data_IF_218808992430
#
_entry.id   IF_218808992430
#
_cell.length_a   1.000
_cell.length_b   1.000
_cell.length_c   1.000
_cell.angle_alpha   90.00
_cell.angle_beta   90.00
_cell.angle_gamma   90.00
#
_symmetry.space_group_name_H-M   'P 1'
#
loop_
_entity.id
_entity.type
_entity.pdbx_description
1 polymer ?
#
# COMPACT_ATOMS: atom_id res chain seq x y z
N UNK A 1 -25.63 -10.68 -14.83
CA UNK A 1 -25.52 -10.39 -13.12
C UNK A 1 -24.15 -10.73 -13.01
N UNK A 2 -23.98 -9.79 -12.33
CA UNK A 2 -22.15 -9.66 -11.78
C UNK A 2 -22.07 -11.46 -10.83
N UNK A 3 -21.52 -12.27 -11.68
CA UNK A 3 -21.14 -13.42 -10.59
C UNK A 3 -19.85 -12.92 -9.54
N UNK A 4 -20.00 -11.99 -8.10
CA UNK A 4 -19.04 -12.65 -7.12
C UNK A 4 -18.99 -13.67 -6.55
N UNK A 5 -17.99 -14.51 -7.45
CA UNK A 5 -17.54 -15.67 -6.93
C UNK A 5 -16.66 -15.62 -5.46
N UNK A 6 -16.87 -15.66 -4.53
CA UNK A 6 -15.57 -15.90 -3.61
C UNK A 6 -15.12 -17.32 -3.88
N UNK A 7 -14.14 -17.69 -3.79
CA UNK A 7 -13.18 -18.63 -3.99
C UNK A 7 -12.35 -18.99 -2.94
N UNK A 8 -12.69 -19.70 -2.29
CA UNK A 8 -11.50 -20.47 -1.25
C UNK A 8 -10.66 -21.25 -1.92
N UNK A 9 -9.31 -20.37 -2.27
CA UNK A 9 -8.36 -21.08 -2.77
C UNK A 9 -7.87 -22.33 -2.35
N UNK A 10 -8.50 -23.81 -3.34
CA UNK A 10 -8.59 -25.00 -2.68
C UNK A 10 -7.19 -25.56 -1.55
N UNK A 11 -7.19 -25.19 -0.56
CA UNK A 11 -6.20 -25.09 0.44
C UNK A 11 -6.14 -24.27 1.37
N UNK A 12 -6.02 -22.81 1.13
CA UNK A 12 -4.94 -21.90 1.54
C UNK A 12 -5.69 -20.94 2.61
N UNK A 13 -7.61 -21.13 3.19
CA UNK A 13 -7.72 -20.09 4.00
C UNK A 13 -8.09 -18.76 3.98
N UNK A 14 -7.34 -17.78 3.20
CA UNK A 14 -8.01 -16.89 2.69
C UNK A 14 -8.52 -16.49 1.78
N UNK A 15 -9.83 -15.21 1.92
CA UNK A 15 -11.08 -15.02 0.96
C UNK A 15 -10.04 -14.52 -0.65
N UNK A 16 -10.58 -14.89 -1.51
CA UNK A 16 -10.37 -14.29 -2.88
C UNK A 16 -12.03 -14.33 -3.37
N UNK A 17 -11.81 -13.64 -4.08
CA UNK A 17 -13.42 -13.59 -5.61
C UNK A 17 -12.65 -12.19 -6.95
N UNK A 18 -13.48 -13.04 -7.75
CA UNK A 18 -13.41 -12.08 -9.12
C UNK A 18 -14.68 -11.29 -8.51
N UNK A 19 -14.31 -9.48 -8.76
CA UNK A 19 -15.31 -8.58 -8.85
C UNK A 19 -15.12 -7.41 -10.55
N UNK A 20 -16.28 -6.98 -10.80
CA UNK A 20 -16.46 -6.46 -11.62
C UNK A 20 -15.79 -5.05 -11.46
N UNK A 21 -15.42 -4.23 -12.70
CA UNK A 21 -15.32 -2.86 -12.43
C UNK A 21 -16.56 -2.31 -11.78
N UNK A 22 -15.78 -1.00 -11.58
CA UNK A 22 -17.28 -0.29 -10.77
C UNK A 22 -18.25 0.67 -11.56
N UNK A 23 -19.29 0.56 -11.15
CA UNK A 23 -20.30 1.17 -11.99
C UNK A 23 -19.96 2.87 -11.66
N UNK A 24 -20.33 3.84 -13.17
CA UNK A 24 -20.48 5.02 -13.26
C UNK A 24 -21.54 5.71 -14.49
N UNK A 25 -22.47 6.23 -13.62
CA UNK A 25 -23.55 6.47 -14.24
C UNK A 25 -24.95 5.00 -14.19
N UNK A 26 -25.81 5.64 -15.32
CA UNK A 26 -26.89 4.41 -14.75
C UNK A 26 -27.23 4.60 -16.45
N UNK A 27 -27.37 2.94 -17.06
CA UNK A 27 -28.02 2.73 -18.45
C UNK A 27 -29.58 2.04 -18.24
N UNK A 28 -30.33 2.49 -19.20
CA UNK A 28 -31.47 1.98 -19.38
C UNK A 28 -31.62 0.78 -20.18
N UNK A 29 -31.71 -0.61 -20.06
CA UNK A 29 -31.44 -1.40 -20.64
C UNK A 29 -33.65 -1.81 -20.76
N UNK A 30 -34.15 -2.32 -22.11
CA UNK A 30 -34.88 -2.87 -22.63
C UNK A 30 -34.75 -4.58 -22.50
N UNK A 31 -35.61 -4.57 -22.31
CA UNK A 31 -36.20 -6.31 -21.37
C UNK A 31 -36.87 -6.71 -22.50
N UNK A 32 -37.05 -8.20 -22.48
CA UNK A 32 -37.89 -8.74 -23.62
C UNK A 32 -39.08 -8.84 -23.32
N UNK A 33 -40.14 -8.11 -22.24
CA UNK A 33 -41.08 -7.65 -22.51
C UNK A 33 -41.37 -6.80 -22.89
N UNK A 34 -40.68 -5.58 -23.65
CA UNK A 34 -41.03 -4.15 -23.67
C UNK A 34 -40.57 -3.55 -22.34
N UNK A 35 -40.65 -3.84 -21.51
CA UNK A 35 -40.30 -3.16 -19.92
C UNK A 35 -39.05 -2.38 -19.92
N UNK A 36 -38.70 -1.61 -20.01
CA UNK A 36 -37.03 -0.73 -19.46
C UNK A 36 -36.60 -0.50 -17.88
N UNK A 37 -35.25 -1.16 -17.61
CA UNK A 37 -34.79 -1.53 -16.26
C UNK A 37 -33.58 -0.44 -16.53
N UNK A 38 -33.54 0.50 -15.43
CA UNK A 38 -32.23 1.07 -15.14
C UNK A 38 -30.92 0.13 -14.75
N UNK A 39 -29.89 0.18 -15.02
CA UNK A 39 -28.96 -0.69 -14.29
C UNK A 39 -27.76 0.01 -14.38
N UNK A 40 -26.86 -0.23 -13.46
CA UNK A 40 -25.20 0.31 -13.60
C UNK A 40 -24.56 0.35 -14.66
N UNK A 41 -24.08 1.52 -15.16
CA UNK A 41 -22.72 1.57 -16.62
C UNK A 41 -21.60 0.81 -15.80
N UNK A 42 -20.72 0.34 -16.68
CA UNK A 42 -19.39 -0.25 -16.12
C UNK A 42 -18.75 1.01 -16.16
N UNK A 43 -17.98 1.49 -15.53
CA UNK A 43 -16.98 2.81 -15.73
C UNK A 43 -16.00 2.41 -16.48
N UNK A 44 -15.39 3.69 -17.42
CA UNK A 44 -13.98 3.38 -17.65
C UNK A 44 -12.49 3.39 -17.11
N UNK A 45 -11.88 2.77 -17.23
CA UNK A 45 -10.64 3.00 -16.71
C UNK A 45 -10.16 4.09 -15.67
N UNK A 46 -10.54 5.02 -15.98
CA UNK A 46 -10.12 6.21 -15.41
C UNK A 46 -11.27 6.83 -14.51
N UNK A 47 -12.31 5.89 -14.45
CA UNK A 47 -13.52 6.08 -13.48
C UNK A 47 -13.68 5.25 -12.57
N UNK A 48 -12.74 4.31 -12.32
CA UNK A 48 -12.26 3.16 -11.37
C UNK A 48 -10.83 3.15 -10.62
N UNK A 49 -10.19 4.40 -11.31
CA UNK A 49 -8.83 4.34 -10.64
C UNK A 49 -8.77 5.56 -9.46
N UNK A 50 -8.98 5.26 -8.31
CA UNK A 50 -9.29 6.77 -7.71
C UNK A 50 -7.46 7.19 -7.14
N UNK A 51 -7.05 6.65 -7.16
CA UNK A 51 -5.58 6.91 -6.85
C UNK A 51 -4.70 5.94 -7.45
N UNK A 52 -3.57 6.02 -7.49
CA UNK A 52 -2.42 5.15 -7.36
C UNK A 52 -2.36 3.76 -6.44
N UNK A 53 -3.01 3.54 -5.61
CA UNK A 53 -3.44 2.52 -5.14
C UNK A 53 -4.74 2.21 -4.65
N UNK A 54 -5.98 2.40 -5.60
CA UNK A 54 -6.81 2.43 -4.88
C UNK A 54 -8.22 2.47 -6.30
N UNK A 55 -9.02 1.20 -6.02
CA UNK A 55 -9.79 1.14 -7.39
C UNK A 55 -11.02 0.87 -6.86
N UNK A 56 -12.07 1.22 -7.76
CA UNK A 56 -13.27 1.26 -7.29
C UNK A 56 -14.38 -0.09 -7.91
N UNK A 57 -14.52 -1.32 -7.16
CA UNK A 57 -15.20 -2.48 -7.73
C UNK A 57 -16.36 -2.47 -7.51
N UNK A 58 -17.41 -3.33 -8.26
CA UNK A 58 -18.71 -3.37 -7.86
C UNK A 58 -19.28 -5.09 -8.00
N UNK A 59 -19.97 -5.24 -7.27
CA UNK A 59 -20.81 -7.01 -6.97
C UNK A 59 -22.15 -6.00 -6.97
N UNK A 60 -22.95 -5.42 -5.93
CA UNK A 60 -24.13 -4.49 -6.68
C UNK A 60 -23.94 -3.21 -6.38
N UNK A 61 -23.50 -2.58 -5.20
CA UNK A 61 -22.88 -1.15 -5.19
C UNK A 61 -20.92 -1.04 -5.95
N UNK A 62 -20.87 0.08 -5.70
CA UNK A 62 -19.00 0.83 -5.17
C UNK A 62 -18.57 0.11 -4.53
N UNK A 63 -17.34 -0.03 -4.06
CA UNK A 63 -16.51 0.02 -2.95
C UNK A 63 -15.17 0.10 -3.35
N UNK A 64 -14.65 0.59 -2.76
CA UNK A 64 -12.89 0.69 -2.94
C UNK A 64 -12.01 -0.53 -2.75
N UNK A 65 -11.42 -0.82 -3.14
CA UNK A 65 -10.18 -1.19 -2.57
C UNK A 65 -8.96 -0.75 -2.88
N UNK A 66 -8.06 -0.97 -1.55
CA UNK A 66 -7.03 -0.11 -1.65
C UNK A 66 -5.54 -1.75 -2.10
N UNK A 67 -4.50 -1.53 -2.85
CA UNK A 67 -3.97 -2.05 -3.38
C UNK A 67 -2.95 -2.79 -1.51
N UNK A 68 -2.96 -3.64 -1.23
CA UNK A 68 -1.91 -3.75 0.03
C UNK A 68 -0.80 -3.89 -0.22
N UNK A 69 0.51 -3.89 0.30
CA UNK A 69 1.91 -4.33 0.40
C UNK A 69 2.79 -3.03 -0.08
N UNK A 70 2.15 -1.70 -0.58
CA UNK A 70 2.64 -1.08 -1.30
C UNK A 70 1.95 0.74 -1.15
N UNK A 71 2.94 1.76 -0.98
CA UNK A 71 1.91 2.99 -0.68
C UNK A 71 2.28 4.15 -1.86
N UNK A 72 1.76 4.62 -2.30
CA UNK A 72 1.83 5.82 -3.52
C UNK A 72 1.31 6.81 -2.93
N UNK A 73 2.53 7.81 -3.70
CA UNK A 73 2.48 9.60 -3.11
C UNK A 73 0.85 10.28 -3.36
N UNK A 74 0.60 10.35 -2.29
CA UNK A 74 -1.37 10.41 -1.90
C UNK A 74 -1.07 11.87 -3.09
N UNK A 75 -2.73 12.44 -3.68
CA UNK A 75 -3.19 13.07 -4.31
C UNK A 75 -4.11 14.16 -3.17
N UNK A 76 -4.77 13.75 -2.23
CA UNK A 76 -5.58 14.26 -1.58
C UNK A 76 -5.27 13.73 0.24
N UNK A 77 -5.28 15.10 0.66
CA UNK A 77 -5.46 14.18 2.63
C UNK A 77 -6.21 15.19 3.20
N UNK A 78 -6.39 14.91 4.48
CA UNK A 78 -6.83 16.08 5.30
C UNK A 78 -5.63 16.91 6.17
N UNK A 79 -6.14 18.21 5.44
CA UNK A 79 -4.64 19.09 5.79
C UNK A 79 -4.87 19.01 7.84
N UNK A 80 -3.30 19.71 8.15
CA UNK A 80 -3.43 19.73 9.55
C UNK A 80 -4.96 20.40 10.23
N UNK A 81 -5.46 19.29 11.25
CA UNK A 81 -6.60 20.40 11.75
C UNK A 81 -7.49 20.24 11.05
N UNK A 82 -7.66 20.12 9.92
CA UNK A 82 -8.68 20.04 9.13
C UNK A 82 -9.54 18.81 8.73
N UNK A 83 -10.88 19.39 8.14
CA UNK A 83 -11.98 17.89 8.22
C UNK A 83 -12.55 17.57 6.98
N UNK A 84 -11.77 18.05 5.73
CA UNK A 84 -12.23 18.31 4.12
C UNK A 84 -10.63 17.33 3.23
N UNK A 85 -10.88 16.93 2.96
CA UNK A 85 -9.77 16.06 1.46
C UNK A 85 -9.47 17.45 0.94
N UNK A 86 -8.45 17.77 1.27
CA UNK A 86 -7.47 18.85 0.19
C UNK A 86 -6.46 17.88 -0.62
N UNK A 87 -5.84 18.88 -2.05
CA UNK A 87 -5.20 18.21 -3.04
C UNK A 87 -3.89 18.44 -2.03
N UNK A 88 -2.96 17.81 -2.43
CA UNK A 88 -1.18 17.77 -1.83
C UNK A 88 -0.63 18.59 -2.42
N UNK A 89 -1.23 19.36 -3.49
CA UNK A 89 -0.40 20.34 -4.21
C UNK A 89 -0.78 21.67 -3.45
N UNK A 90 -1.92 21.88 -3.11
CA UNK A 90 -2.65 22.84 -2.20
C UNK A 90 -1.76 23.67 -1.25
N UNK A 91 -1.59 25.12 -1.14
CA UNK A 91 -0.63 25.86 -0.05
C UNK A 91 -0.42 25.48 0.89
N UNK A 92 -1.46 25.18 1.71
CA UNK A 92 -1.03 24.12 3.43
C UNK A 92 -0.44 23.38 3.10
N UNK A 93 -0.02 22.25 2.17
CA UNK A 93 0.82 21.38 2.07
C UNK A 93 2.30 21.89 1.79
N UNK A 94 2.53 23.07 0.69
CA UNK A 94 3.45 23.81 0.72
C UNK A 94 4.34 23.97 1.91
N UNK A 95 3.35 24.95 2.74
CA UNK A 95 3.75 25.80 4.13
C UNK A 95 4.10 24.30 4.60
N UNK A 96 3.50 23.39 5.10
CA UNK A 96 3.42 22.26 5.99
C UNK A 96 4.96 21.36 5.66
N UNK A 97 5.17 21.02 4.14
CA UNK A 97 6.59 20.34 3.66
C UNK A 97 7.81 21.46 3.81
N UNK A 98 7.77 22.74 3.84
CA UNK A 98 8.17 23.50 3.89
C UNK A 98 9.15 23.94 5.26
N UNK A 99 7.87 23.97 6.44
CA UNK A 99 8.43 23.64 7.61
C UNK A 99 7.65 22.91 8.60
N UNK A 100 7.70 21.46 8.52
CA UNK A 100 6.95 20.46 9.30
C UNK A 100 6.57 20.76 10.62
N UNK A 101 6.98 22.05 11.30
CA UNK A 101 7.21 22.28 12.93
C UNK A 101 6.70 23.59 12.84
N UNK A 102 6.13 24.61 11.92
CA UNK A 102 6.18 25.78 12.36
C UNK A 102 4.90 26.05 13.24
N UNK A 103 5.08 27.15 13.68
CA UNK A 103 4.19 27.24 14.71
C UNK A 103 3.05 26.90 14.55
N UNK A 104 2.02 27.88 12.78
CA UNK A 104 0.63 27.70 12.58
C UNK A 104 0.43 25.96 12.59
N UNK A 105 0.80 25.46 12.74
CA UNK A 105 0.45 23.90 12.59
C UNK A 105 0.15 23.42 14.29
N UNK A 106 -0.38 22.26 14.95
CA UNK A 106 -0.44 22.16 15.56
C UNK A 106 0.54 21.21 16.36
N UNK A 107 1.13 21.06 17.29
CA UNK A 107 2.27 20.53 17.83
C UNK A 107 2.14 18.76 17.45
N UNK A 108 3.51 18.20 17.69
CA UNK A 108 3.41 16.47 17.14
C UNK A 108 3.70 16.54 18.66
N UNK A 109 2.75 15.44 19.38
CA UNK A 109 3.38 15.31 21.08
C UNK A 109 4.25 13.69 20.58
N UNK A 110 5.69 13.28 21.64
CA UNK A 110 5.74 12.29 21.64
C UNK A 110 7.00 12.25 20.19
N UNK A 111 7.21 13.06 19.56
CA UNK A 111 8.68 13.54 19.00
C UNK A 111 10.17 12.82 19.15
N UNK A 112 10.12 12.21 18.76
CA UNK A 112 12.21 12.08 19.04
C UNK A 112 12.72 13.33 18.36
N UNK A 113 14.38 13.47 19.06
CA UNK A 113 14.70 14.63 17.79
C UNK A 113 15.44 14.14 16.77
N UNK A 114 15.61 12.66 16.70
CA UNK A 114 16.02 12.20 15.44
C UNK A 114 15.40 12.35 14.52
N UNK A 115 13.69 11.53 14.72
CA UNK A 115 12.99 11.96 13.45
C UNK A 115 12.62 13.51 13.28
N UNK A 116 12.40 14.13 14.18
CA UNK A 116 12.33 15.62 14.26
C UNK A 116 13.49 15.67 13.31
N UNK A 117 14.41 15.75 13.64
CA UNK A 117 16.00 16.29 12.48
C UNK A 117 15.94 15.55 11.02
N UNK A 118 15.33 14.32 11.12
CA UNK A 118 15.17 13.49 9.78
C UNK A 118 14.54 14.29 8.76
N UNK A 119 12.97 14.48 9.24
CA UNK A 119 11.36 15.27 8.84
C UNK A 119 12.65 16.87 8.47
N UNK A 120 13.12 17.85 9.65
CA UNK A 120 13.28 19.06 8.87
C UNK A 120 14.53 18.70 8.04
N UNK A 121 15.80 17.95 7.69
CA UNK A 121 16.21 17.53 6.68
C UNK A 121 15.83 17.72 5.38
N UNK A 122 14.43 16.97 5.17
CA UNK A 122 13.21 16.80 4.02
C UNK A 122 13.13 18.10 3.51
N UNK A 123 12.81 19.29 4.89
CA UNK A 123 12.27 19.82 4.22
C UNK A 123 12.59 20.97 2.96
N UNK A 124 11.13 21.31 2.11
CA UNK A 124 11.84 21.68 0.76
C UNK A 124 10.19 22.45 0.47
N UNK A 125 10.71 23.76 0.16
CA UNK A 125 9.34 24.59 -0.57
C UNK A 125 8.71 24.07 -1.87
N UNK A 126 9.20 22.79 -2.47
CA UNK A 126 8.36 22.36 -3.52
C UNK A 126 8.07 21.23 -3.46
N UNK A 127 8.70 19.64 -1.84
CA UNK A 127 8.25 18.73 -1.68
C UNK A 127 6.63 18.70 -2.32
N UNK A 128 5.86 19.27 -1.44
CA UNK A 128 4.12 19.13 -1.87
C UNK A 128 3.84 18.89 -3.43
N UNK A 129 4.24 19.69 -4.25
CA UNK A 129 4.05 19.80 -5.51
C UNK A 129 4.90 18.64 -6.18
N UNK A 130 5.98 18.13 -5.63
CA UNK A 130 6.70 16.61 -6.14
C UNK A 130 6.52 15.89 -5.99
N UNK A 131 5.69 15.81 -4.39
CA UNK A 131 4.94 14.77 -3.87
C UNK A 131 3.54 14.68 -4.89
N UNK A 132 2.69 15.57 -5.61
CA UNK A 132 1.32 15.53 -6.02
C UNK A 132 2.04 15.08 -7.22
N UNK A 133 2.94 15.70 -7.93
CA UNK A 133 3.29 15.22 -9.16
C UNK A 133 2.93 13.97 -9.34
N UNK A 134 4.37 12.98 -8.31
CA UNK A 134 4.00 11.33 -8.34
C UNK A 134 2.81 10.98 -7.98
N UNK A 135 1.86 11.39 -7.60
CA UNK A 135 0.71 10.88 -6.88
C UNK A 135 -0.23 11.35 -8.48
N UNK A 136 -0.14 11.98 -9.31
CA UNK A 136 -0.61 11.63 -10.85
C UNK A 136 0.41 11.19 -11.89
N UNK A 137 1.61 10.57 -11.86
CA UNK A 137 2.49 9.42 -12.55
C UNK A 137 1.78 8.50 -11.92
N UNK A 138 1.74 8.19 -11.14
CA UNK A 138 1.15 6.89 -10.04
C UNK A 138 -0.13 6.52 -10.38
N UNK A 139 -1.06 7.40 -10.56
CA UNK A 139 -2.76 7.37 -11.21
C UNK A 139 -2.68 7.11 -12.59
N UNK A 140 -2.23 7.82 -13.47
CA UNK A 140 -1.78 7.47 -14.60
C UNK A 140 -1.34 6.23 -15.05
N UNK A 141 0.45 5.55 -14.36
CA UNK A 141 0.63 4.50 -14.45
C UNK A 141 -0.17 3.39 -14.46
N UNK A 142 -0.89 3.18 -13.17
CA UNK A 142 -2.10 2.48 -12.80
C UNK A 142 -3.23 2.23 -14.05
N UNK A 143 -3.70 3.64 -14.48
CA UNK A 143 -4.26 3.19 -15.14
C UNK A 143 -3.91 3.13 -16.77
N UNK A 144 -2.96 2.98 -17.31
CA UNK A 144 -2.48 2.61 -18.08
C UNK A 144 -2.11 0.96 -18.38
N UNK A 145 -1.67 0.84 -16.94
CA UNK A 145 -1.78 -1.06 -16.94
C UNK A 145 -3.11 -1.84 -17.20
N UNK A 146 -4.36 -1.37 -16.14
CA UNK A 146 -5.68 -1.43 -16.19
C UNK A 146 -6.29 -1.71 -17.89
N UNK A 147 -6.00 -0.35 -18.48
CA UNK A 147 -6.14 -0.33 -20.20
C UNK A 147 -5.29 -1.34 -21.37
N UNK A 148 -4.34 -1.45 -21.03
CA UNK A 148 -3.52 -2.37 -21.28
C UNK A 148 -3.93 -4.05 -21.47
N UNK A 149 -4.01 -4.49 -19.89
CA UNK A 149 -4.45 -5.69 -19.64
C UNK A 149 -6.14 -5.65 -20.23
N UNK A 150 -6.72 -4.73 -20.14
CA UNK A 150 -8.24 -4.96 -20.84
C UNK A 150 -8.05 -5.04 -22.37
N UNK A 151 -7.39 -4.55 -22.87
CA UNK A 151 -7.32 -4.29 -24.35
C UNK A 151 -6.15 -5.60 -24.54
N UNK A 152 -5.96 -6.31 -24.13
CA UNK A 152 -5.15 -7.90 -24.18
C UNK A 152 -5.84 -9.20 -23.74
N UNK A 153 -6.44 -8.69 -22.56
CA UNK A 153 -7.09 -9.58 -21.78
C UNK A 153 -8.46 -9.80 -22.42
N UNK A 154 -9.02 -8.74 -22.64
CA UNK A 154 -10.40 -8.55 -22.69
C UNK A 154 -11.26 -8.82 -21.73
N UNK A 155 -10.73 -8.26 -20.50
CA UNK A 155 -11.48 -8.29 -19.45
C UNK A 155 -12.25 -6.94 -18.32
N UNK A 156 -13.06 -6.53 -18.21
CA UNK A 156 -13.83 -5.75 -17.45
C UNK A 156 -13.72 -5.98 -15.92
N UNK A 157 -13.42 -7.15 -15.69
CA UNK A 157 -13.00 -7.88 -14.12
C UNK A 157 -11.41 -7.90 -13.90
N UNK A 158 -11.85 -8.09 -12.35
CA UNK A 158 -10.52 -8.01 -11.45
C UNK A 158 -10.51 -9.38 -10.47
N UNK A 159 -9.44 -10.09 -10.04
CA UNK A 159 -9.53 -11.28 -9.11
C UNK A 159 -8.45 -10.62 -7.98
N UNK A 160 -9.52 -10.68 -6.85
CA UNK A 160 -8.71 -9.85 -6.15
C UNK A 160 -8.47 -11.01 -4.48
N UNK A 161 -6.98 -11.30 -4.01
CA UNK A 161 -6.58 -11.71 -3.08
C UNK A 161 -6.63 -10.86 -2.17
N UNK A 162 -7.20 -11.52 -1.08
CA UNK A 162 -6.83 -10.85 0.50
C UNK A 162 -5.84 -11.38 0.99
N UNK A 163 -5.48 -10.43 1.88
CA UNK A 163 -4.72 -11.49 3.05
C UNK A 163 -4.99 -11.22 4.63
N UNK A 164 -4.32 -11.11 5.20
CA UNK A 164 -4.86 -11.27 7.09
C UNK A 164 -5.95 -10.23 7.14
N UNK A 165 -4.98 -8.77 7.13
CA UNK A 165 -6.16 -7.98 7.25
C UNK A 165 -6.96 -7.56 5.66
N UNK A 166 -8.31 -7.84 5.49
CA UNK A 166 -9.05 -7.82 4.74
C UNK A 166 -9.74 -5.88 4.74
N UNK A 167 -9.65 -5.26 6.11
CA UNK A 167 -10.18 -4.32 5.68
C UNK A 167 -9.19 -3.23 6.22
N UNK A 168 -9.46 -1.94 6.15
CA UNK A 168 -8.58 -0.81 7.08
C UNK A 168 -9.79 0.03 7.37
N UNK A 169 -8.84 0.94 8.14
CA UNK A 169 -9.93 2.17 8.79
C UNK A 169 -10.74 2.62 8.43
N UNK A 170 -10.73 2.83 7.39
CA UNK A 170 -11.63 3.79 6.13
C UNK A 170 -12.39 2.98 5.37
N UNK A 171 -12.96 1.21 6.35
CA UNK A 171 -13.93 0.38 5.86
C UNK A 171 -13.20 -0.15 3.78
N UNK A 172 -12.29 0.62 3.72
CA UNK A 172 -11.74 0.07 2.12
C UNK A 172 -11.04 -1.55 2.52
N UNK A 173 -11.11 -2.39 1.24
CA UNK A 173 -10.93 -3.84 1.53
C UNK A 173 -9.48 -3.63 0.97
N UNK A 174 -8.45 -4.39 1.62
CA UNK A 174 -7.26 -4.83 0.96
C UNK A 174 -6.97 -5.69 0.68
N UNK A 175 -6.14 -5.50 -0.86
CA UNK A 175 -5.90 -6.67 -1.96
C UNK A 175 -4.63 -6.71 -2.67
N UNK A 176 -4.12 -7.80 -3.00
CA UNK A 176 -3.71 -7.84 -3.82
C UNK A 176 -4.55 -8.36 -5.45
N UNK A 177 -4.50 -7.03 -6.50
CA UNK A 177 -5.53 -6.95 -6.97
C UNK A 177 -4.75 -7.41 -8.63
N UNK A 178 -5.46 -8.86 -9.25
CA UNK A 178 -4.76 -8.99 -10.59
C UNK A 178 -5.98 -8.84 -11.73
N UNK A 179 -5.82 -8.63 -13.13
CA UNK A 179 -6.94 -9.25 -14.16
C UNK A 179 -7.48 -10.35 -13.91
N UNK A 180 -8.69 -10.81 -13.79
CA UNK A 180 -9.50 -11.54 -13.85
C UNK A 180 -9.23 -12.91 -15.29
N UNK A 181 -8.44 -13.58 -15.08
CA UNK A 181 -7.88 -14.44 -15.94
C UNK A 181 -8.06 -16.46 -15.17
N UNK A 182 -9.43 -16.76 -14.99
CA UNK A 182 -10.09 -17.59 -14.89
C UNK A 182 -9.16 -19.08 -15.71
N UNK A 183 -9.73 -18.43 -16.95
CA UNK A 183 -9.00 -19.66 -18.01
C UNK A 183 -7.97 -19.76 -18.45
N UNK A 184 -6.50 -18.95 -17.83
CA UNK A 184 -5.02 -19.35 -18.18
C UNK A 184 -4.73 -20.29 -16.91
N UNK A 185 -3.16 -20.72 -17.25
CA UNK A 185 -2.45 -21.79 -16.76
C UNK A 185 -2.63 -20.29 -15.65
N UNK A 186 -1.61 -21.19 -14.35
CA UNK A 186 -0.94 -20.32 -13.47
C UNK A 186 0.02 -19.48 -13.99
N UNK A 187 1.01 -20.36 -14.60
CA UNK A 187 2.33 -19.50 -15.26
C UNK A 187 1.85 -18.80 -15.82
N UNK A 188 0.97 -18.48 -16.36
CA UNK A 188 0.67 -17.52 -17.58
C UNK A 188 -0.09 -16.46 -17.41
N UNK A 189 -0.21 -16.75 -15.94
CA UNK A 189 -1.43 -15.70 -15.63
C UNK A 189 -0.62 -14.01 -15.39
N UNK A 190 -1.04 -12.71 -15.58
CA UNK A 190 -0.40 -11.25 -15.26
C UNK A 190 -0.01 -11.70 -13.66
N UNK A 191 0.43 -10.80 -13.44
CA UNK A 191 1.37 -11.16 -11.66
C UNK A 191 0.46 -9.37 -11.46
N UNK A 192 0.35 -9.49 -10.02
CA UNK A 192 -1.08 -8.24 -9.31
C UNK A 192 -0.31 -7.05 -9.77
N UNK A 193 -1.56 -6.11 -10.46
CA UNK A 193 -1.04 -4.50 -10.33
C UNK A 193 -0.33 -3.98 -8.64
N UNK A 194 -0.49 -4.69 -8.14
CA UNK A 194 0.36 -4.23 -7.14
C UNK A 194 2.47 -4.39 -7.04
N UNK A 195 2.44 -5.74 -7.49
CA UNK A 195 4.08 -5.78 -7.52
C UNK A 195 4.39 -5.13 -9.60
N UNK A 196 3.39 -5.17 -10.09
CA UNK A 196 3.82 -4.04 -11.37
C UNK A 196 3.86 -2.46 -11.34
N UNK A 197 3.55 -2.14 -10.27
CA UNK A 197 3.22 -0.74 -9.80
C UNK A 197 4.48 -0.69 -8.88
N UNK A 198 5.02 -1.71 -8.23
CA UNK A 198 6.84 -1.43 -7.89
C UNK A 198 7.90 -1.64 -8.63
N UNK A 199 7.51 -2.07 -9.83
CA UNK A 199 8.33 -2.74 -10.71
C UNK A 199 8.24 -1.20 -11.63
N UNK A 200 7.35 0.22 -11.40
CA UNK A 200 7.62 1.37 -12.28
C UNK A 200 8.64 2.10 -11.47
N UNK A 201 8.68 1.96 -10.26
CA UNK A 201 9.27 2.67 -8.88
C UNK A 201 8.28 3.79 -8.59
N UNK A 202 7.56 3.78 -9.35
CA UNK A 202 5.95 4.91 -8.69
C UNK A 202 5.85 4.86 -7.24
N UNK A 203 5.87 3.46 -6.57
CA UNK A 203 4.62 2.86 -5.93
C UNK A 203 6.29 2.70 -4.69
N UNK A 204 5.90 3.00 -3.73
CA UNK A 204 7.01 2.69 -2.25
C UNK A 204 6.65 1.50 -1.35
N UNK A 205 7.30 0.56 -1.52
CA UNK A 205 7.18 -0.90 -0.60
C UNK A 205 6.57 -0.36 0.74
N UNK A 206 5.15 -1.00 0.82
CA UNK A 206 4.65 -0.73 2.61
C UNK A 206 4.53 -1.97 3.20
N UNK A 207 5.33 -2.77 3.44
CA UNK A 207 5.47 -4.16 3.74
C UNK A 207 5.02 -4.37 4.70
N UNK A 208 3.90 -4.93 5.66
CA UNK A 208 3.28 -5.03 6.86
C UNK A 208 2.70 -6.48 7.43
N UNK A 209 3.45 -7.21 8.01
CA UNK A 209 3.41 -8.04 8.80
C UNK A 209 1.84 -8.02 9.10
N UNK A 210 0.92 -9.28 9.28
CA UNK A 210 1.40 -10.58 8.23
C UNK A 210 0.90 -10.24 7.22
N UNK A 211 0.59 -9.12 6.44
CA UNK A 211 0.33 -8.98 5.32
C UNK A 211 0.30 -9.54 3.89
N UNK A 212 1.95 -9.24 4.33
CA UNK A 212 3.28 -9.64 3.17
C UNK A 212 3.14 -10.69 1.81
N UNK A 213 2.32 -11.46 1.79
CA UNK A 213 1.64 -12.61 0.99
C UNK A 213 0.29 -13.15 1.59
N UNK A 214 -0.35 -13.10 0.49
CA UNK A 214 -1.93 -12.96 0.10
C UNK A 214 -2.38 -14.43 -0.03
N UNK A 215 -1.29 -15.34 -0.54
CA UNK A 215 -1.48 -16.86 -0.72
C UNK A 215 -0.77 -17.43 -0.05
N UNK A 216 -0.14 -17.14 1.15
CA UNK A 216 0.43 -17.93 2.49
C UNK A 216 -0.42 -19.29 2.39
N UNK A 217 0.39 -20.22 2.38
CA UNK A 217 -0.01 -21.83 2.36
C UNK A 217 -0.13 -22.17 3.93
N UNK A 218 -1.83 -21.61 4.31
CA UNK A 218 -2.77 -21.87 5.83
C UNK A 218 -1.29 -21.47 6.97
N UNK A 219 -1.32 -20.83 7.90
CA UNK A 219 -0.77 -20.12 9.04
C UNK A 219 -2.15 -19.29 9.70
N UNK A 220 -1.81 -18.76 11.11
CA UNK A 220 -2.43 -18.19 11.79
C UNK A 220 -0.91 -17.20 11.90
N UNK A 221 -0.94 -15.68 12.09
CA UNK A 221 -0.17 -14.74 12.58
C UNK A 221 1.18 -15.12 13.17
N UNK A 222 0.37 -16.23 14.02
CA UNK A 222 1.57 -16.85 15.40
C UNK A 222 2.45 -17.77 14.75
N UNK A 223 2.14 -18.75 13.50
CA UNK A 223 2.85 -19.82 12.79
C UNK A 223 4.05 -18.77 12.00
N UNK A 224 3.63 -17.47 11.27
CA UNK A 224 3.77 -16.89 10.71
C UNK A 224 5.29 -15.75 11.08
N UNK A 225 4.88 -15.61 12.66
CA UNK A 225 6.00 -14.97 13.37
C UNK A 225 7.10 -15.43 14.19
N UNK A 226 6.66 -17.14 14.56
CA UNK A 226 7.92 -18.36 14.67
C UNK A 226 9.45 -18.34 13.69
N UNK A 227 9.30 -17.43 12.78
CA UNK A 227 10.58 -17.81 12.09
C UNK A 227 11.97 -17.15 12.45
N UNK A 228 12.10 -17.02 13.91
CA UNK A 228 13.05 -16.40 14.73
C UNK A 228 14.56 -17.06 14.31
N UNK A 229 15.17 -16.63 13.49
CA UNK A 229 16.33 -17.10 13.37
C UNK A 229 17.08 -15.95 13.01
N UNK A 230 17.03 -15.42 12.02
CA UNK A 230 17.56 -14.15 11.33
C UNK A 230 16.64 -13.73 10.10
N UNK A 231 16.45 -12.28 10.44
CA UNK A 231 15.48 -11.60 8.81
C UNK A 231 16.01 -12.28 7.70
N UNK A 232 16.30 -13.05 7.24
CA UNK A 232 17.10 -13.71 5.93
C UNK A 232 16.12 -15.21 6.00
N UNK A 233 15.48 -16.15 7.18
CA UNK A 233 14.79 -16.90 7.23
C UNK A 233 13.65 -16.54 6.54
N UNK A 234 13.07 -14.70 7.15
CA UNK A 234 11.67 -14.32 6.81
C UNK A 234 11.62 -14.33 5.30
N UNK A 235 12.72 -14.04 4.67
CA UNK A 235 12.83 -14.30 3.22
C UNK A 235 12.93 -15.33 2.57
N UNK A 236 13.26 -16.07 2.84
CA UNK A 236 12.94 -17.50 2.99
C UNK A 236 12.00 -18.25 3.21
N UNK A 237 10.83 -17.72 3.88
CA UNK A 237 9.92 -18.42 3.79
C UNK A 237 8.95 -17.68 3.26
N UNK A 238 9.66 -16.19 2.64
CA UNK A 238 8.46 -15.47 1.80
C UNK A 238 8.83 -15.43 0.76
N UNK A 239 8.41 -15.85 -0.36
CA UNK A 239 8.88 -16.19 -1.90
C UNK A 239 8.46 -14.67 -2.33
N UNK A 240 7.54 -14.67 -2.43
CA UNK A 240 6.63 -13.05 -2.99
C UNK A 240 6.96 -11.99 -2.50
N UNK A 241 7.64 -11.58 -1.00
CA UNK A 241 8.04 -10.20 -0.36
C UNK A 241 9.51 -10.65 -1.12
N UNK A 242 10.46 -11.57 -0.90
CA UNK A 242 11.59 -11.57 -1.62
C UNK A 242 11.76 -11.01 -3.09
N UNK A 243 10.70 -11.49 -4.18
CA UNK A 243 10.04 -11.08 -5.55
C UNK A 243 9.94 -9.53 -5.56
N UNK A 244 8.71 -8.94 -4.35
CA UNK A 244 8.64 -7.80 -4.31
C UNK A 244 9.69 -6.40 -4.05
N UNK A 245 10.83 -7.10 -3.26
CA UNK A 245 11.99 -6.36 -2.94
C UNK A 245 12.72 -6.17 -4.08
N UNK A 246 13.18 -7.61 -4.70
CA UNK A 246 13.80 -7.55 -6.15
C UNK A 246 13.22 -6.53 -6.86
N UNK A 247 11.83 -6.75 -7.24
CA UNK A 247 11.35 -5.63 -8.14
C UNK A 247 11.46 -4.10 -7.57
N UNK A 248 11.35 -3.19 -6.52
CA UNK A 248 12.07 -2.18 -6.03
C UNK A 248 13.07 -2.09 -6.14
N UNK A 249 13.98 -3.11 -5.48
CA UNK A 249 15.52 -2.89 -6.10
C UNK A 249 15.62 -2.60 -7.44
N UNK A 250 15.56 -3.06 -8.05
CA UNK A 250 15.47 -2.95 -9.51
C UNK A 250 14.78 -1.81 -10.08
N UNK A 251 13.98 -1.14 -9.68
CA UNK A 251 13.37 -0.14 -9.98
C UNK A 251 14.48 1.18 -9.28
N UNK A 252 14.82 0.70 -8.50
CA UNK A 252 15.75 2.02 -7.65
C UNK A 252 17.11 2.43 -8.40
N UNK A 253 17.63 0.56 -8.64
CA UNK A 253 18.60 0.59 -9.28
C UNK A 253 18.56 1.26 -10.71
N UNK A 254 17.65 1.85 -11.63
CA UNK A 254 17.33 1.94 -13.06
C UNK A 254 16.79 3.64 -12.45
N UNK A 255 16.68 4.24 -11.32
CA UNK A 255 16.30 5.51 -11.16
C UNK A 255 14.82 5.47 -11.76
N UNK A 256 13.83 5.17 -11.53
CA UNK A 256 12.91 4.75 -11.98
C UNK A 256 11.57 5.56 -10.90
N UNK A 257 10.56 6.40 -11.48
CA UNK A 257 9.85 7.03 -10.53
C UNK A 257 10.13 7.72 -9.11
N UNK A 258 9.73 7.50 -8.14
CA UNK A 258 10.05 7.96 -6.85
C UNK A 258 11.32 7.93 -6.69
N UNK A 259 12.34 7.06 -7.38
CA UNK A 259 13.55 7.00 -6.95
C UNK A 259 14.48 7.99 -8.29
N UNK A 260 13.87 8.56 -9.05
CA UNK A 260 14.45 9.39 -9.97
C UNK A 260 15.24 10.45 -9.08
N UNK A 261 16.91 10.28 -9.33
CA UNK A 261 17.76 11.37 -8.50
C UNK A 261 17.91 12.56 -9.22
N UNK A 262 17.37 13.37 -10.31
CA UNK A 262 16.62 14.08 -10.96
C UNK A 262 15.37 14.81 -9.97
N UNK A 263 14.58 14.08 -9.68
CA UNK A 263 13.31 14.44 -9.06
C UNK A 263 13.25 13.65 -8.05
N UNK A 264 14.18 14.19 -6.37
CA UNK A 264 13.90 13.06 -5.62
C UNK A 264 12.29 12.83 -4.41
N UNK A 265 11.73 12.07 -4.60
CA UNK A 265 10.42 11.91 -3.56
C UNK A 265 11.35 12.47 -2.36
N UNK A 266 10.96 13.23 -1.37
CA UNK A 266 11.35 13.98 -0.22
C UNK A 266 10.61 12.78 0.90
N UNK A 267 9.67 12.81 0.66
CA UNK A 267 8.32 12.78 2.18
C UNK A 267 7.65 11.57 1.45
N UNK A 268 8.18 10.58 2.03
CA UNK A 268 6.95 9.07 1.35
C UNK A 268 5.11 9.31 2.18
N UNK A 269 4.36 8.65 1.44
CA UNK A 269 2.92 8.73 2.04
C UNK A 269 2.76 8.71 3.06
N UNK A 270 3.17 8.08 3.87
CA UNK A 270 3.07 7.54 5.45
C UNK A 270 3.47 8.37 6.52
N UNK A 271 4.85 9.80 5.87
CA UNK A 271 5.29 10.37 6.62
C UNK A 271 4.13 11.84 6.15
N UNK A 272 4.18 11.95 4.94
CA UNK A 272 3.07 13.19 4.55
C UNK A 272 2.04 13.08 5.79
N UNK A 273 0.88 11.75 5.76
CA UNK A 273 -0.09 11.06 6.18
C UNK A 273 0.50 11.42 8.01
N UNK A 274 1.69 11.05 8.52
CA UNK A 274 1.79 11.45 9.79
C UNK A 274 2.38 13.01 10.44
N UNK A 275 2.92 13.35 9.22
CA UNK A 275 2.88 15.11 9.24
C UNK A 275 1.75 16.19 9.18
N UNK A 276 0.23 15.52 8.50
CA UNK A 276 -0.89 16.07 8.42
C UNK A 276 -2.10 15.44 9.49
N UNK A 277 -2.06 14.44 10.60
CA UNK A 277 -2.27 13.87 11.08
C UNK A 277 -1.66 14.44 12.48
N UNK A 278 -0.61 14.98 12.43
CA UNK A 278 0.33 15.43 13.66
C UNK A 278 0.49 14.01 14.25
N UNK A 279 0.70 13.35 13.89
CA UNK A 279 1.13 12.08 14.76
C UNK A 279 2.19 11.58 14.61
N UNK A 280 3.04 10.43 15.13
CA UNK A 280 4.36 10.16 14.87
C UNK A 280 3.61 8.61 14.55
N UNK A 281 4.79 8.22 13.70
CA UNK A 281 4.43 6.97 13.07
C UNK A 281 4.24 5.78 14.27
N UNK A 282 3.52 4.40 14.11
CA UNK A 282 3.04 3.81 15.21
C UNK A 282 3.77 2.61 14.71
N UNK A 283 4.27 1.73 13.76
CA UNK A 283 4.81 0.16 13.55
C UNK A 283 6.04 0.48 13.38
N UNK A 284 7.21 -0.64 13.96
CA UNK A 284 7.63 -1.41 14.47
C UNK A 284 8.55 -1.61 12.84
N UNK A 285 9.51 -2.00 12.94
CA UNK A 285 10.20 -2.33 11.69
C UNK A 285 11.25 -3.28 12.05
N UNK A 286 11.40 -4.20 10.88
CA UNK A 286 12.38 -5.18 10.96
C UNK A 286 13.54 -4.45 9.70
N UNK A 287 14.55 -4.71 9.81
CA UNK A 287 15.53 -4.45 8.98
C UNK A 287 15.60 -5.77 8.45
N UNK A 288 15.00 -6.00 6.81
CA UNK A 288 15.20 -7.37 6.14
C UNK A 288 16.80 -7.64 5.42
N UNK A 289 17.71 -6.68 5.77
CA UNK A 289 18.87 -6.67 4.90
C UNK A 289 20.12 -7.01 5.66
N UNK A 290 19.43 -6.31 7.06
CA UNK A 290 20.60 -6.84 8.65
C UNK A 290 20.35 -8.36 8.73
N UNK A 291 20.76 -8.69 9.99
CA UNK A 291 21.33 -10.02 10.75
C UNK A 291 20.78 -9.89 12.02
N UNK A 292 20.67 -8.66 12.59
CA UNK A 292 20.07 -8.20 13.98
C UNK A 292 18.68 -8.53 14.65
N UNK A 293 18.13 -9.21 15.36
CA UNK A 293 17.04 -9.66 15.87
C UNK A 293 16.09 -8.43 16.87
N UNK A 294 16.15 -7.26 16.27
CA UNK A 294 15.73 -6.17 16.63
C UNK A 294 14.81 -5.71 15.89
N UNK A 295 13.70 -5.30 16.87
CA UNK A 295 12.36 -4.71 16.48
C UNK A 295 12.76 -2.99 16.71
N UNK A 296 12.79 -2.18 15.66
CA UNK A 296 13.26 -0.70 15.48
C UNK A 296 11.98 0.00 15.78
N UNK A 297 12.13 0.71 17.06
CA UNK A 297 11.07 2.07 16.70
C UNK A 297 9.95 2.19 15.91
N UNK A 298 9.02 2.89 15.99
CA UNK A 298 8.87 3.15 14.94
C UNK A 298 8.93 4.28 14.52
N UNK A 299 9.77 5.70 15.13
CA UNK A 299 10.41 6.36 14.93
C UNK A 299 11.54 6.68 14.67
N UNK A 300 12.60 5.36 14.13
CA UNK A 300 13.70 5.20 13.80
C UNK A 300 13.54 4.06 12.34
N UNK A 301 12.14 4.47 11.91
CA UNK A 301 12.12 3.32 10.34
C UNK A 301 12.96 4.33 9.03
N UNK A 302 13.46 4.81 9.31
CA UNK A 302 14.26 5.76 8.16
C UNK A 302 15.93 5.47 8.31
N UNK A 303 16.04 4.50 9.48
CA UNK A 303 17.62 4.23 9.67
C UNK A 303 18.44 2.57 9.03
N UNK A 304 17.04 2.54 8.26
CA UNK A 304 17.05 1.06 7.23
C UNK A 304 16.77 2.18 6.08
N UNK A 305 17.98 2.19 5.57
CA UNK A 305 18.14 3.07 4.01
C UNK A 305 17.27 2.83 3.40
N UNK A 306 17.34 1.53 2.67
CA UNK A 306 16.10 0.92 1.09
C UNK A 306 14.95 0.93 1.97
N UNK A 307 14.19 1.25 1.08
CA UNK A 307 12.70 1.13 1.30
C UNK A 307 12.51 -0.34 1.67
N UNK A 308 13.07 -1.34 0.23
CA UNK A 308 12.21 -2.67 -0.03
C UNK A 308 12.94 -3.38 1.14
N UNK A 309 13.61 -2.72 2.28
CA UNK A 309 14.25 -3.37 3.13
C UNK A 309 13.88 -3.06 4.97
N UNK A 310 12.35 -2.31 4.50
CA UNK A 310 11.51 -2.19 5.81
C UNK A 310 10.15 -3.09 5.36
N UNK A 311 10.30 -4.34 7.02
CA UNK A 311 8.90 -4.55 6.97
C UNK A 311 8.42 -4.04 8.56
N UNK A 312 7.09 -3.57 7.99
CA UNK A 312 6.77 -2.59 9.61
C UNK A 312 5.66 -3.87 10.25
N UNK A 313 5.86 -4.35 11.62
CA UNK A 313 5.20 -5.10 12.45
C UNK A 313 4.24 -3.85 12.96
N UNK A 314 2.85 -4.27 13.16
CA UNK A 314 2.00 -3.29 13.91
C UNK A 314 2.54 -3.84 15.55
N UNK A 315 1.75 -2.62 16.30
CA UNK A 315 2.07 -2.80 17.76
C UNK A 315 1.37 -3.70 18.60
N UNK A 316 0.76 -4.75 17.88
CA UNK A 316 -0.23 -5.51 18.31
C UNK A 316 0.37 -6.92 18.34
N UNK A 317 1.24 -6.75 17.39
CA UNK A 317 2.16 -8.32 17.23
C UNK A 317 3.82 -8.08 17.92
N UNK A 318 3.95 -7.24 18.11
CA UNK A 318 4.96 -6.72 19.34
C UNK A 318 5.26 -8.09 19.82
N UNK A 319 4.71 -8.56 21.00
CA UNK A 319 4.75 -9.14 21.88
C UNK A 319 4.92 -10.48 21.62
N UNK A 320 4.13 -10.78 20.17
CA UNK A 320 4.60 -12.00 19.42
C UNK A 320 6.11 -12.52 18.98
N UNK A 321 6.51 -11.50 18.74
CA UNK A 321 8.21 -11.26 17.81
C UNK A 321 8.80 -11.22 19.28
N UNK A 322 8.52 -10.77 20.34
CA UNK A 322 9.55 -10.68 21.84
C UNK A 322 9.33 -11.88 21.71
N UNK A 323 8.00 -12.85 21.90
CA UNK A 323 8.22 -14.44 22.05
C UNK A 323 8.70 -15.60 21.59
N UNK A 324 9.04 -14.76 20.05
CA UNK A 324 10.10 -15.68 19.44
C UNK A 324 11.24 -15.42 19.19
N UNK A 325 11.79 -13.58 20.41
CA UNK A 325 13.19 -13.78 20.95
C UNK A 325 13.53 -12.70 20.16
N UNK A 326 12.85 -11.80 19.31
CA UNK A 326 13.41 -10.43 19.37
C UNK A 326 13.29 -9.72 20.45
N UNK A 327 14.48 -9.15 20.08
CA UNK A 327 14.70 -7.67 21.03
C UNK A 327 14.12 -6.42 21.06
N UNK A 328 13.03 -6.10 21.52
CA UNK A 328 12.28 -4.45 21.30
C UNK A 328 13.57 -3.36 21.49
N UNK A 329 13.25 -2.69 20.45
CA UNK A 329 14.11 -1.40 21.30
C UNK A 329 13.69 -0.82 22.11
N UNK A 330 15.07 -0.09 23.10
CA UNK A 330 14.58 0.17 24.36
C UNK A 330 14.38 -0.72 25.63
N UNK A 331 13.97 -1.92 25.27
CA UNK A 331 14.14 -3.04 25.76
C UNK A 331 16.09 -3.31 27.00
N UNK A 332 16.19 -2.25 27.49
CA UNK A 332 17.36 -2.21 28.53
C UNK A 332 16.58 -3.43 29.38
N UNK A 333 17.33 -4.48 29.34
CA UNK A 333 16.85 -5.65 30.39
C UNK A 333 16.74 -5.08 31.44
N UNK A 334 16.53 -4.83 32.49
CA UNK A 334 16.93 -5.08 33.58
C UNK A 334 17.20 -6.36 34.58
N UNK A 335 17.90 -6.27 34.71
CA UNK A 335 19.20 -7.30 35.29
C UNK A 335 18.76 -6.78 36.25
N UNK A 336 18.10 -7.60 37.43
CA UNK A 336 18.04 -7.80 38.96
C UNK A 336 19.15 -8.85 39.06
#
# INVERSE_FOLDING_TARGET
MARTIFRTNRGNGFLAGTFQFGFFGRKTLELSDGTTREVGQTGSTRQIVADGDTINVSSENNFPIRFLGIDMPESRLFPPGGTTFTSTDNDVFQRLLANPFAAEFPPITDLTSDLRNRLLGLADPDAATRHHAYAKDAEDALEMLILQDRDEIGTDSFFLAFAYDALDFFGRLLAYVHPDQPDSAPADRRESYNMRMLGTGLAAPYFIFPNVDPFRARGSPVSAAAMADDPKTILEAAPSLRAARDAVATAREAGLGIHDPDRPILFQAFELRSLARRTVPSRWVIDLSGNDRVLLSPQRYFEVENLEDRLFVPAEFVPLFEATGWRVEGDVMSVV
#
